data_IF_000417074336
#
_entry.id   IF_000417074336
#
_cell.length_a   1.000
_cell.length_b   1.000
_cell.length_c   1.000
_cell.angle_alpha   90.00
_cell.angle_beta   90.00
_cell.angle_gamma   90.00
#
_symmetry.space_group_name_H-M   'P 1'
#
loop_
_entity.id
_entity.type
_entity.pdbx_description
1 polymer ?
#
# COMPACT_ATOMS: atom_id res chain seq x y z
N UNK A 1 -2.12 -18.27 -6.56
CA UNK A 1 -0.78 -17.85 -7.20
C UNK A 1 0.27 -17.69 -5.68
N UNK A 2 1.41 -18.24 -6.01
CA UNK A 2 2.68 -18.10 -5.35
C UNK A 2 3.90 -17.07 -6.04
N UNK A 3 3.12 -16.13 -4.96
CA UNK A 3 4.83 -15.06 -5.94
C UNK A 3 5.72 -15.16 -5.13
N UNK A 4 7.10 -15.00 -5.45
CA UNK A 4 8.02 -15.43 -5.14
C UNK A 4 8.77 -14.97 -3.69
N UNK A 5 8.11 -13.46 -3.72
CA UNK A 5 8.45 -12.60 -2.91
C UNK A 5 7.45 -12.33 -1.41
N UNK A 6 6.44 -13.48 -1.48
CA UNK A 6 5.35 -13.25 -1.06
C UNK A 6 5.15 -14.13 0.23
N UNK A 7 5.21 -13.57 1.49
CA UNK A 7 5.82 -13.80 2.90
C UNK A 7 4.60 -15.21 3.56
N UNK A 8 4.04 -15.57 2.50
CA UNK A 8 3.38 -16.85 2.61
C UNK A 8 2.20 -16.62 2.73
N UNK A 9 1.44 -17.95 2.28
CA UNK A 9 0.24 -18.34 3.17
C UNK A 9 0.47 -18.62 4.19
N UNK A 10 -0.33 -17.61 5.20
CA UNK A 10 -0.27 -18.33 6.60
C UNK A 10 -1.08 -19.41 6.97
N UNK A 11 -0.95 -20.26 7.93
CA UNK A 11 -1.52 -21.28 8.40
C UNK A 11 -3.32 -21.28 8.58
N UNK A 12 -3.85 -22.15 7.69
CA UNK A 12 -5.70 -22.17 8.28
C UNK A 12 -5.64 -21.78 9.66
N UNK A 13 -4.44 -22.49 10.39
CA UNK A 13 -4.51 -22.42 11.74
C UNK A 13 -4.75 -20.74 12.54
N UNK A 14 -3.70 -19.78 11.63
CA UNK A 14 -3.73 -18.45 12.33
C UNK A 14 -4.85 -17.43 11.26
N UNK A 15 -5.27 -18.04 9.95
CA UNK A 15 -5.82 -17.41 9.17
C UNK A 15 -6.79 -17.99 8.21
N UNK A 16 -8.10 -18.77 8.84
CA UNK A 16 -8.84 -19.47 8.02
C UNK A 16 -9.18 -18.65 6.05
N UNK A 17 -9.04 -19.70 5.77
CA UNK A 17 -9.36 -19.40 4.09
C UNK A 17 -10.72 -19.08 4.16
N UNK A 18 -11.33 -19.55 4.55
CA UNK A 18 -12.97 -18.85 4.82
C UNK A 18 -13.69 -18.04 5.76
N UNK A 19 -14.07 -17.07 6.28
CA UNK A 19 -14.44 -16.40 6.88
C UNK A 19 -15.09 -16.82 7.64
N UNK A 20 -14.56 -17.27 9.35
CA UNK A 20 -15.03 -18.36 10.46
C UNK A 20 -16.17 -17.08 10.83
N UNK A 21 -16.19 -15.39 10.50
CA UNK A 21 -17.87 -15.24 11.61
C UNK A 21 -18.28 -14.51 10.13
N UNK A 22 -19.60 -14.09 10.61
CA UNK A 22 -20.62 -13.84 9.90
C UNK A 22 -20.33 -12.05 9.58
N UNK A 23 -20.71 -11.85 8.21
CA UNK A 23 -20.13 -10.37 7.86
C UNK A 23 -21.48 -9.51 8.33
N UNK A 24 -22.19 -9.85 8.93
CA UNK A 24 -22.83 -8.94 10.09
C UNK A 24 -22.54 -8.68 11.13
N UNK A 25 -22.14 -9.65 11.89
CA UNK A 25 -20.70 -9.31 13.23
C UNK A 25 -20.05 -8.55 12.92
N UNK A 26 -18.89 -8.57 11.77
CA UNK A 26 -18.00 -7.80 11.27
C UNK A 26 -18.55 -6.28 10.97
N UNK A 27 -19.74 -5.68 10.77
CA UNK A 27 -19.88 -4.83 10.01
C UNK A 27 -20.52 -4.31 11.22
N UNK A 28 -21.21 -4.94 12.03
CA UNK A 28 -22.11 -4.02 13.22
C UNK A 28 -20.49 -3.53 14.25
N UNK A 29 -19.43 -4.53 14.59
CA UNK A 29 -18.65 -4.49 14.99
C UNK A 29 -17.81 -2.70 14.39
N UNK A 30 -17.69 -2.80 13.30
CA UNK A 30 -17.27 -1.40 12.69
C UNK A 30 -18.28 -0.26 12.65
N UNK A 31 -19.34 -0.66 12.57
CA UNK A 31 -20.50 0.96 12.72
C UNK A 31 -20.41 1.47 14.46
N UNK A 32 -20.44 0.35 15.25
CA UNK A 32 -20.00 1.23 16.44
C UNK A 32 -19.11 1.90 16.62
N UNK A 33 -18.06 1.57 15.79
CA UNK A 33 -16.56 2.48 16.19
C UNK A 33 -16.36 3.48 15.28
N UNK A 34 -17.03 3.76 14.02
CA UNK A 34 -16.94 4.68 12.88
C UNK A 34 -18.39 4.66 12.24
N UNK A 35 -19.00 5.80 12.11
CA UNK A 35 -20.04 6.14 11.26
C UNK A 35 -19.91 6.13 9.71
N UNK A 36 -18.62 6.68 9.51
CA UNK A 36 -18.30 6.28 7.62
C UNK A 36 -17.45 5.68 7.51
N UNK A 37 -16.83 4.70 7.71
CA UNK A 37 -15.77 3.55 8.05
C UNK A 37 -15.03 3.50 6.72
N UNK A 38 -13.93 3.75 6.26
CA UNK A 38 -13.06 3.26 4.79
C UNK A 38 -12.90 1.22 4.95
N UNK A 39 -13.28 0.42 4.39
CA UNK A 39 -13.31 -0.91 4.42
C UNK A 39 -12.12 -1.32 3.83
N UNK A 40 -11.40 -1.97 3.74
CA UNK A 40 -10.48 -2.52 2.48
C UNK A 40 -10.64 -3.92 2.83
N UNK A 41 -10.87 -4.56 1.66
CA UNK A 41 -10.42 -5.85 1.35
C UNK A 41 -9.50 -6.34 1.25
N UNK A 42 -8.86 -7.59 1.77
CA UNK A 42 -7.16 -7.45 1.76
C UNK A 42 -7.18 -9.10 2.28
N UNK A 43 -5.66 -9.53 1.67
CA UNK A 43 -5.55 -10.42 2.17
C UNK A 43 -4.73 -11.85 1.38
N UNK A 44 -4.61 -12.59 1.09
CA UNK A 44 -4.15 -13.58 0.10
C UNK A 44 -4.63 -13.10 -1.48
N UNK A 45 -6.09 -13.81 -1.40
CA UNK A 45 -6.63 -13.06 -2.71
C UNK A 45 -8.32 -13.05 -1.98
N UNK A 46 -8.89 -11.63 -1.94
CA UNK A 46 -9.97 -11.21 -1.49
C UNK A 46 -11.19 -12.01 -2.27
N UNK A 47 -10.77 -12.37 -3.84
CA UNK A 47 -11.89 -12.62 -4.73
C UNK A 47 -12.10 -14.20 -4.79
N UNK A 48 -11.29 -14.67 -3.47
CA UNK A 48 -11.98 -16.33 -3.34
C UNK A 48 -13.12 -16.33 -2.67
N UNK A 49 -13.74 -15.09 -2.18
CA UNK A 49 -14.21 -14.91 -1.15
C UNK A 49 -15.54 -13.97 -1.56
N UNK A 50 -16.09 -13.92 -3.09
CA UNK A 50 -17.17 -12.90 -3.77
C UNK A 50 -18.31 -12.36 -3.20
N UNK A 51 -18.75 -13.17 -2.42
CA UNK A 51 -20.38 -13.57 -1.77
C UNK A 51 -20.44 -12.43 -0.44
N UNK A 52 -19.38 -13.05 0.59
CA UNK A 52 -18.66 -12.73 1.50
C UNK A 52 -18.78 -10.98 1.43
N UNK A 53 -17.94 -10.35 0.41
CA UNK A 53 -17.44 -9.21 0.02
C UNK A 53 -19.03 -8.47 -0.22
N UNK A 54 -19.74 -8.89 -1.00
CA UNK A 54 -21.03 -8.52 -1.06
C UNK A 54 -21.80 -8.44 -0.16
N UNK A 55 -21.71 -9.52 0.96
CA UNK A 55 -22.31 -9.34 2.16
C UNK A 55 -22.20 -8.16 3.18
N UNK A 56 -20.98 -7.94 3.28
CA UNK A 56 -20.37 -6.70 3.53
C UNK A 56 -20.58 -5.29 3.13
N UNK A 57 -20.56 -4.93 1.95
CA UNK A 57 -21.00 -3.98 0.95
C UNK A 57 -22.09 -3.78 1.15
N UNK A 58 -23.03 -4.71 1.29
CA UNK A 58 -24.62 -4.95 1.30
C UNK A 58 -25.28 -3.96 2.80
N UNK A 59 -24.24 -4.84 3.88
CA UNK A 59 -24.83 -4.23 4.90
C UNK A 59 -24.25 -2.81 5.53
N UNK A 60 -23.25 -2.16 4.35
CA UNK A 60 -22.75 -0.67 4.83
C UNK A 60 -23.03 0.09 4.09
N UNK A 61 -23.93 0.33 3.29
CA UNK A 61 -24.26 1.27 2.09
C UNK A 61 -23.09 2.38 2.24
N UNK A 62 -22.94 3.08 3.44
CA UNK A 62 -22.68 3.82 3.44
C UNK A 62 -21.04 4.39 3.53
N UNK A 63 -20.45 3.00 3.74
CA UNK A 63 -19.23 2.79 4.01
C UNK A 63 -17.92 3.46 2.66
N UNK A 64 -17.08 3.79 2.75
CA UNK A 64 -15.95 3.44 1.23
C UNK A 64 -15.38 2.28 1.31
N UNK A 65 -15.57 1.63 -0.05
CA UNK A 65 -14.78 0.35 -0.05
C UNK A 65 -13.69 0.46 -1.22
N UNK A 66 -12.47 -0.46 -0.80
CA UNK A 66 -11.00 -0.63 -1.34
C UNK A 66 -10.97 -2.25 -1.58
N UNK A 67 -10.23 -2.36 -2.58
CA UNK A 67 -9.88 -3.68 -2.85
C UNK A 67 -8.69 -3.72 -2.85
N UNK A 68 -6.93 -4.99 -2.41
CA UNK A 68 -6.31 -5.03 -3.11
C UNK A 68 -6.30 -6.66 -3.70
N UNK A 69 -6.28 -6.56 -5.21
CA UNK A 69 -6.15 -7.87 -5.71
C UNK A 69 -5.30 -8.31 -6.48
N UNK A 70 -4.84 -9.54 -7.03
CA UNK A 70 -3.72 -9.68 -8.10
C UNK A 70 -4.80 -9.95 -9.56
N UNK A 71 -6.17 -9.37 -9.40
CA UNK A 71 -6.61 -9.43 -10.65
C UNK A 71 -7.09 -10.67 -11.31
N UNK A 72 -6.73 -11.43 -11.17
CA UNK A 72 -6.71 -12.72 -11.98
C UNK A 72 -8.19 -13.36 -11.73
N UNK A 73 -8.75 -13.12 -10.80
CA UNK A 73 -10.64 -13.56 -10.39
C UNK A 73 -11.08 -12.02 -10.97
N UNK A 74 -10.73 -11.01 -11.07
CA UNK A 74 -11.79 -10.21 -11.31
C UNK A 74 -13.19 -10.12 -11.63
N UNK A 75 -13.64 -11.08 -12.53
CA UNK A 75 -14.84 -11.45 -12.99
C UNK A 75 -15.78 -12.05 -12.49
N UNK A 76 -15.58 -12.96 -11.18
CA UNK A 76 -15.77 -13.64 -10.44
C UNK A 76 -17.12 -12.37 -9.18
N UNK A 77 -16.54 -10.50 -9.26
CA UNK A 77 -17.44 -9.63 -8.59
C UNK A 77 -18.37 -9.31 -10.18
N UNK A 78 -19.56 -9.17 -9.92
CA UNK A 78 -20.45 -8.19 -10.61
C UNK A 78 -20.06 -6.58 -11.02
N UNK A 79 -20.56 -6.09 -12.34
CA UNK A 79 -20.03 -4.73 -12.56
C UNK A 79 -20.37 -4.34 -11.50
N UNK A 80 -21.63 -4.03 -11.05
CA UNK A 80 -22.25 -3.11 -9.94
C UNK A 80 -21.47 -3.12 -8.45
N UNK A 81 -21.08 -4.51 -8.67
CA UNK A 81 -20.21 -4.36 -7.26
C UNK A 81 -18.44 -3.45 -7.43
N UNK A 82 -18.39 -3.77 -8.38
CA UNK A 82 -17.08 -3.21 -8.86
C UNK A 82 -17.03 -1.34 -8.83
N UNK A 83 -18.42 -1.21 -9.76
CA UNK A 83 -18.48 0.71 -9.15
C UNK A 83 -19.10 1.16 -7.97
N UNK A 84 -19.11 0.01 -6.70
CA UNK A 84 -19.15 0.24 -5.54
C UNK A 84 -17.76 0.85 -4.51
N UNK A 85 -16.43 -0.01 -5.48
CA UNK A 85 -15.57 0.78 -5.07
C UNK A 85 -15.09 1.87 -5.36
N UNK A 86 -14.07 2.31 -4.32
CA UNK A 86 -13.68 3.92 -4.18
C UNK A 86 -12.28 4.16 -4.67
N UNK A 87 -11.51 2.86 -4.89
CA UNK A 87 -9.87 2.36 -4.72
C UNK A 87 -9.77 0.78 -4.84
N UNK A 88 -9.35 0.09 -6.20
CA UNK A 88 -8.70 -0.62 -6.63
C UNK A 88 -7.33 -0.71 -6.74
N UNK A 89 -6.47 -1.58 -5.66
CA UNK A 89 -5.47 -1.86 -5.92
C UNK A 89 -4.82 -3.47 -7.04
N UNK A 90 -4.24 -3.28 -8.06
CA UNK A 90 -4.10 -4.49 -9.14
C UNK A 90 -2.69 -4.78 -8.65
N UNK A 91 -2.50 -5.62 -8.36
CA UNK A 91 -1.04 -6.47 -8.21
C UNK A 91 -0.22 -6.40 -9.33
N UNK A 92 0.39 -5.79 -9.75
CA UNK A 92 1.67 -5.62 -11.08
C UNK A 92 2.79 -4.92 -10.93
N UNK A 93 4.11 -5.65 -11.01
CA UNK A 93 5.53 -4.97 -11.21
C UNK A 93 6.17 -4.15 -11.87
N UNK A 94 5.47 -4.20 -12.87
CA UNK A 94 6.10 -3.50 -14.03
C UNK A 94 6.04 -4.09 -15.50
N UNK A 95 7.09 -4.36 -16.00
CA UNK A 95 6.73 -4.96 -17.43
C UNK A 95 6.76 -6.52 -17.45
N UNK A 96 6.38 -6.90 -18.45
CA UNK A 96 6.02 -8.39 -18.77
C UNK A 96 7.00 -9.78 -18.05
N UNK A 97 8.71 -9.01 -18.03
CA UNK A 97 9.90 -9.46 -17.87
C UNK A 97 9.76 -9.52 -16.49
N UNK A 98 9.75 -8.68 -15.80
CA UNK A 98 9.16 -8.16 -14.68
C UNK A 98 8.28 -8.95 -13.24
N UNK A 99 6.87 -8.43 -14.04
CA UNK A 99 5.45 -8.92 -13.24
C UNK A 99 5.67 -10.70 -13.45
N UNK A 100 5.94 -11.26 -14.68
CA UNK A 100 5.80 -12.44 -14.55
C UNK A 100 6.66 -13.49 -13.49
N UNK A 101 8.21 -13.08 -13.81
CA UNK A 101 9.27 -13.19 -13.02
C UNK A 101 9.20 -13.42 -11.76
N UNK A 102 8.04 -12.59 -11.09
CA UNK A 102 7.90 -12.96 -9.63
C UNK A 102 6.47 -12.96 -9.44
N UNK A 103 5.56 -12.98 -10.03
CA UNK A 103 4.29 -13.24 -10.06
C UNK A 103 3.72 -14.57 -10.70
N UNK A 104 4.68 -15.45 -11.52
CA UNK A 104 4.15 -16.43 -12.51
C UNK A 104 3.93 -15.85 -13.66
N UNK A 105 3.92 -17.30 -14.52
CA UNK A 105 4.37 -16.62 -16.21
C UNK A 105 2.27 -16.44 -16.72
N UNK A 106 2.18 -15.23 -17.51
CA UNK A 106 1.38 -15.19 -18.16
C UNK A 106 0.23 -13.76 -16.68
N UNK A 107 0.91 -13.79 -16.07
CA UNK A 107 0.21 -12.70 -14.71
C UNK A 107 -0.10 -11.79 -15.18
N UNK A 108 1.17 -10.97 -15.76
CA UNK A 108 0.91 -9.77 -16.86
C UNK A 108 -0.01 -9.40 -17.16
N UNK A 109 -0.49 -10.81 -18.36
CA UNK A 109 -1.51 -10.01 -19.12
C UNK A 109 -2.66 -10.25 -18.63
N UNK A 110 -3.19 -10.86 -17.77
CA UNK A 110 -4.20 -11.10 -16.55
C UNK A 110 -4.42 -9.50 -15.99
N UNK A 111 -3.64 -9.24 -15.86
CA UNK A 111 -3.78 -8.34 -14.81
C UNK A 111 -4.04 -6.75 -15.70
N UNK A 112 -3.21 -6.64 -16.91
CA UNK A 112 -3.72 -6.02 -17.61
C UNK A 112 -4.97 -6.40 -18.77
N UNK A 113 -5.50 -6.85 -18.93
CA UNK A 113 -7.03 -7.03 -19.04
C UNK A 113 -7.82 -6.99 -18.00
N UNK A 114 -7.63 -7.34 -16.80
CA UNK A 114 -8.39 -6.91 -16.01
C UNK A 114 -8.51 -5.25 -15.63
N UNK A 115 -7.61 -4.58 -15.79
CA UNK A 115 -7.38 -3.17 -16.05
C UNK A 115 -8.45 -2.59 -16.97
N UNK A 116 -8.04 -3.22 -18.33
CA UNK A 116 -8.89 -2.38 -19.19
C UNK A 116 -10.36 -3.18 -19.17
N UNK A 117 -10.70 -4.22 -19.03
CA UNK A 117 -12.14 -4.74 -18.42
C UNK A 117 -12.69 -3.86 -17.21
N UNK A 118 -12.20 -3.28 -16.53
CA UNK A 118 -12.85 -2.56 -15.27
C UNK A 118 -12.90 -1.18 -15.68
N UNK A 119 -11.74 -0.38 -16.36
CA UNK A 119 -11.99 0.94 -16.96
C UNK A 119 -12.74 1.07 -18.09
N UNK A 120 -13.16 -0.27 -19.26
CA UNK A 120 -13.53 0.02 -20.42
C UNK A 120 -15.20 -0.49 -20.66
N UNK A 121 -15.26 -1.61 -19.81
CA UNK A 121 -16.58 -2.17 -19.94
C UNK A 121 -17.30 -2.15 -18.96
N UNK A 122 -16.75 -1.94 -17.41
CA UNK A 122 -17.22 -1.96 -16.28
C UNK A 122 -17.40 -0.53 -15.84
N UNK A 123 -16.54 0.25 -16.20
CA UNK A 123 -16.22 1.75 -15.89
C UNK A 123 -16.58 2.11 -14.86
N UNK A 124 -16.16 1.31 -13.72
CA UNK A 124 -15.68 1.59 -12.18
C UNK A 124 -15.91 2.49 -11.71
N UNK A 125 -15.47 3.41 -12.35
CA UNK A 125 -15.43 4.91 -11.70
C UNK A 125 -14.40 5.20 -10.98
N UNK A 126 -13.94 4.48 -10.35
CA UNK A 126 -12.79 3.83 -9.14
C UNK A 126 -11.57 4.57 -9.64
N UNK A 127 -10.72 4.71 -8.44
CA UNK A 127 -9.30 4.77 -9.01
C UNK A 127 -8.55 3.72 -8.75
N UNK A 128 -7.97 3.10 -10.11
CA UNK A 128 -6.82 1.98 -10.50
C UNK A 128 -5.79 2.23 -9.74
N UNK A 129 -4.89 1.52 -8.87
CA UNK A 129 -3.30 2.15 -8.49
C UNK A 129 -2.47 0.53 -8.91
N UNK A 130 -1.71 0.17 -9.91
CA UNK A 130 -1.09 -0.19 -9.72
C UNK A 130 -0.04 -0.46 -8.64
N UNK A 131 0.00 -1.77 -8.30
CA UNK A 131 0.22 -2.44 -6.93
C UNK A 131 1.58 -2.82 -7.07
N UNK A 132 2.93 -2.40 -6.52
CA UNK A 132 4.33 -3.14 -6.81
C UNK A 132 4.89 -3.81 -6.13
N UNK A 133 5.78 -5.01 -5.72
CA UNK A 133 6.57 -4.97 -5.25
C UNK A 133 8.04 -4.67 -5.69
N UNK A 134 8.75 -3.87 -5.42
CA UNK A 134 10.07 -3.44 -5.54
C UNK A 134 11.26 -4.88 -5.59
N UNK A 135 11.82 -5.01 -6.45
CA UNK A 135 12.92 -6.25 -6.23
C UNK A 135 13.99 -6.07 -7.12
N UNK A 136 14.98 -6.81 -6.73
CA UNK A 136 16.43 -7.09 -7.60
C UNK A 136 16.37 -6.60 -8.87
N UNK A 137 15.45 -7.39 -9.37
CA UNK A 137 15.19 -7.44 -10.98
C UNK A 137 13.78 -6.11 -11.90
N UNK A 138 14.07 -5.31 -10.52
CA UNK A 138 12.84 -3.65 -11.12
C UNK A 138 14.20 -2.85 -11.21
N UNK A 139 13.66 -2.17 -12.41
CA UNK A 139 14.14 -0.85 -12.88
C UNK A 139 12.97 -0.09 -12.41
N UNK A 140 13.03 1.05 -11.27
CA UNK A 140 11.96 1.92 -10.79
C UNK A 140 11.41 2.74 -11.60
N UNK A 141 12.06 3.75 -12.55
CA UNK A 141 11.29 4.47 -13.15
C UNK A 141 10.65 3.86 -14.48
N UNK A 142 11.59 2.69 -15.07
CA UNK A 142 11.42 2.42 -16.11
C UNK A 142 9.91 1.22 -16.05
N UNK A 143 9.91 1.01 -14.85
CA UNK A 143 8.46 0.12 -14.30
C UNK A 143 7.25 0.89 -14.11
N UNK A 144 7.96 2.36 -13.26
CA UNK A 144 6.40 3.00 -13.00
C UNK A 144 6.18 4.11 -14.08
N UNK A 145 7.26 4.07 -15.10
CA UNK A 145 6.67 4.91 -15.96
C UNK A 145 5.89 4.25 -17.20
N UNK A 146 5.95 2.45 -17.31
CA UNK A 146 5.81 1.97 -18.12
C UNK A 146 3.92 1.80 -17.80
N UNK A 147 3.45 1.53 -16.16
CA UNK A 147 2.78 1.41 -15.41
C UNK A 147 1.72 2.53 -15.42
N UNK A 148 1.86 3.34 -15.98
CA UNK A 148 1.88 4.47 -15.53
C UNK A 148 0.85 4.96 -17.40
N UNK A 149 1.65 4.57 -18.05
CA UNK A 149 1.81 4.31 -19.76
C UNK A 149 0.40 3.54 -19.91
N UNK A 150 0.27 2.37 -19.26
CA UNK A 150 -0.99 1.30 -19.54
C UNK A 150 -2.64 2.30 -18.90
N UNK A 151 -2.82 3.02 -18.33
CA UNK A 151 -3.46 3.94 -17.83
C UNK A 151 -4.03 3.48 -16.32
N UNK A 152 -3.23 3.27 -15.69
CA UNK A 152 -3.46 3.30 -13.83
C UNK A 152 -3.27 4.48 -13.73
N UNK A 153 -4.11 4.70 -12.60
CA UNK A 153 -4.67 6.29 -12.27
C UNK A 153 -3.32 6.57 -11.00
N UNK A 154 -2.97 5.53 -10.33
CA UNK A 154 -1.64 5.84 -10.26
C UNK A 154 -0.64 4.52 -9.98
N UNK A 155 0.51 4.43 -9.49
CA UNK A 155 1.33 3.56 -9.18
C UNK A 155 2.33 3.70 -7.83
N UNK A 156 1.85 2.64 -6.97
CA UNK A 156 2.12 2.70 -5.03
C UNK A 156 3.39 1.11 -5.55
N UNK A 157 4.54 1.43 -5.00
CA UNK A 157 5.41 0.85 -4.68
C UNK A 157 5.76 0.29 -3.13
N UNK A 158 6.44 -0.64 -2.77
CA UNK A 158 7.17 -1.00 -1.72
C UNK A 158 8.39 -1.53 -2.17
N UNK A 159 9.08 -2.07 -1.17
CA UNK A 159 10.36 -2.62 -1.29
C UNK A 159 10.18 -3.83 -0.56
N UNK A 160 10.90 -4.72 -1.75
CA UNK A 160 10.58 -6.49 -0.79
C UNK A 160 11.70 -6.46 0.19
N UNK A 161 12.02 -6.10 1.37
CA UNK A 161 12.37 -6.58 2.25
C UNK A 161 12.02 -6.66 3.85
N UNK A 162 11.07 -7.53 3.71
CA UNK A 162 10.03 -7.85 4.88
C UNK A 162 10.61 -9.42 4.98
N UNK A 163 9.83 -10.27 4.00
CA UNK A 163 10.14 -11.35 4.20
C UNK A 163 10.75 -12.25 2.85
N UNK A 164 11.57 -11.49 2.60
CA UNK A 164 12.60 -12.08 1.02
C UNK A 164 14.35 -12.48 1.48
N UNK A 165 14.42 -13.35 0.74
CA UNK A 165 15.47 -14.27 0.43
C UNK A 165 16.23 -14.28 -0.32
N UNK A 166 15.74 -13.35 -1.39
CA UNK A 166 16.44 -12.75 -2.52
C UNK A 166 17.78 -11.85 -2.67
N UNK A 167 18.00 -11.06 -0.93
CA UNK A 167 19.22 -10.14 -0.63
C UNK A 167 19.30 -10.16 0.77
N UNK A 168 20.18 -9.88 1.19
CA UNK A 168 20.60 -9.26 2.85
C UNK A 168 20.62 -7.50 2.59
N UNK A 169 20.99 -7.25 4.08
CA UNK A 169 21.39 -6.19 4.34
C UNK A 169 22.41 -5.54 3.06
N UNK A 170 23.50 -5.77 3.04
CA UNK A 170 24.41 -4.93 1.95
C UNK A 170 24.11 -5.18 0.86
N UNK A 171 23.47 -6.39 0.13
CA UNK A 171 23.39 -6.59 -1.07
C UNK A 171 21.93 -5.47 -1.30
N UNK A 172 21.22 -5.23 -0.29
CA UNK A 172 19.94 -4.45 -0.99
C UNK A 172 20.41 -3.04 -0.99
N UNK A 173 21.47 -2.63 0.09
CA UNK A 173 21.93 -1.53 0.14
C UNK A 173 22.97 -1.01 -1.14
N UNK A 174 23.67 -1.67 -1.77
CA UNK A 174 24.78 -1.52 -3.03
C UNK A 174 23.62 -2.13 -4.47
N UNK A 175 22.22 -2.25 -4.48
CA UNK A 175 21.39 -2.03 -5.46
C UNK A 175 20.62 -1.24 -5.34
N UNK A 176 20.24 -0.48 -3.42
CA UNK A 176 19.71 0.91 -3.45
C UNK A 176 20.80 1.86 -4.19
N UNK A 177 21.49 2.01 -3.99
CA UNK A 177 22.29 2.84 -4.42
C UNK A 177 22.90 3.13 -5.88
N UNK A 178 22.64 1.91 -6.24
CA UNK A 178 23.39 1.75 -8.08
C UNK A 178 22.21 1.77 -8.63
N UNK A 179 20.53 1.24 -8.35
CA UNK A 179 19.70 1.55 -9.33
C UNK A 179 18.54 2.10 -8.74
N UNK A 180 18.21 1.60 -7.66
CA UNK A 180 16.56 2.89 -7.24
C UNK A 180 16.98 4.16 -6.78
N UNK A 181 17.72 4.45 -6.01
CA UNK A 181 18.05 6.02 -5.49
C UNK A 181 18.24 6.98 -7.10
N UNK A 182 19.21 6.59 -8.41
CA UNK A 182 18.66 7.15 -9.21
C UNK A 182 17.46 7.06 -9.95
N UNK A 183 16.66 6.14 -10.40
CA UNK A 183 15.79 5.90 -10.68
C UNK A 183 15.00 6.83 -10.15
N UNK A 184 14.96 6.93 -8.85
CA UNK A 184 13.91 7.90 -7.76
C UNK A 184 14.33 9.32 -8.19
N UNK A 185 15.61 9.91 -8.37
CA UNK A 185 15.61 10.56 -9.21
C UNK A 185 14.90 11.25 -10.29
N UNK A 186 15.20 10.35 -11.47
CA UNK A 186 14.52 10.49 -12.31
C UNK A 186 13.09 10.43 -12.87
N UNK A 187 12.29 9.92 -11.55
CA UNK A 187 11.26 9.97 -11.20
C UNK A 187 10.41 11.30 -10.73
N UNK A 188 11.40 12.25 -10.03
CA UNK A 188 11.55 13.34 -9.31
C UNK A 188 11.41 14.28 -10.04
N UNK A 189 12.41 14.39 -11.18
CA UNK A 189 12.63 15.15 -12.46
C UNK A 189 11.40 15.03 -13.21
N UNK A 190 10.90 13.74 -13.35
CA UNK A 190 9.29 13.84 -14.01
C UNK A 190 8.11 14.85 -13.79
N UNK A 191 8.28 14.04 -11.88
CA UNK A 191 7.16 14.89 -11.25
C UNK A 191 6.88 16.07 -11.30
N UNK A 192 8.13 16.62 -11.36
CA UNK A 192 8.48 18.21 -11.52
C UNK A 192 7.88 18.89 -12.51
N UNK A 193 8.69 18.21 -13.79
CA UNK A 193 8.31 18.80 -14.84
C UNK A 193 6.78 18.36 -15.31
N UNK A 194 6.31 17.32 -15.20
CA UNK A 194 4.39 17.83 -15.05
C UNK A 194 3.76 18.47 -13.54
N UNK A 195 4.40 18.71 -12.77
CA UNK A 195 3.71 19.59 -11.85
C UNK A 195 3.97 21.13 -12.49
N UNK A 196 5.03 21.41 -13.31
CA UNK A 196 5.47 23.08 -13.73
C UNK A 196 4.19 22.83 -14.91
N UNK A 197 3.41 21.82 -15.37
CA UNK A 197 2.66 22.15 -16.31
C UNK A 197 0.79 22.12 -16.05
N UNK A 198 0.92 22.09 -14.48
CA UNK A 198 -0.14 22.07 -13.59
C UNK A 198 -0.44 20.53 -13.42
N UNK A 199 0.20 19.33 -13.72
CA UNK A 199 -0.61 18.42 -13.41
C UNK A 199 0.51 17.15 -12.28
N UNK A 200 -0.23 16.86 -11.70
CA UNK A 200 0.32 15.59 -10.21
C UNK A 200 0.18 14.72 -10.82
N UNK A 201 1.33 13.67 -11.36
CA UNK A 201 1.24 12.33 -11.39
C UNK A 201 1.10 11.62 -10.72
N UNK A 202 0.34 10.71 -10.69
CA UNK A 202 -0.74 9.15 -9.35
C UNK A 202 1.16 8.50 -8.91
N UNK A 203 2.04 9.05 -8.43
CA UNK A 203 3.19 8.14 -8.01
C UNK A 203 3.33 8.22 -6.72
N UNK A 204 2.54 7.40 -5.80
CA UNK A 204 1.70 7.62 -4.52
C UNK A 204 3.07 7.68 -3.40
N UNK A 205 4.33 7.12 -3.39
CA UNK A 205 5.83 7.46 -2.46
C UNK A 205 5.92 8.83 -2.91
N UNK A 206 6.21 9.07 -3.95
CA UNK A 206 6.25 11.04 -4.22
C UNK A 206 5.48 11.49 -3.64
N UNK A 207 3.82 11.29 -3.60
CA UNK A 207 3.11 12.31 -3.45
C UNK A 207 2.78 12.14 -1.57
N UNK A 208 3.42 10.86 -1.05
CA UNK A 208 3.04 10.90 -0.13
C UNK A 208 4.70 11.37 1.19
N UNK A 209 5.63 11.89 0.19
CA UNK A 209 6.55 12.88 0.81
C UNK A 209 6.64 13.76 0.78
N UNK A 210 5.66 14.00 -0.44
CA UNK A 210 5.76 15.64 -0.85
C UNK A 210 4.10 16.26 -0.24
N UNK A 211 3.48 15.22 0.16
CA UNK A 211 1.98 16.06 1.35
C UNK A 211 2.44 16.12 2.51
N UNK A 212 3.38 15.39 2.69
CA UNK A 212 4.01 14.87 4.54
C UNK A 212 5.23 16.24 4.82
N UNK A 213 6.31 16.43 3.59
CA UNK A 213 6.95 18.12 3.39
C UNK A 213 5.78 19.36 3.19
N UNK A 214 4.43 19.66 2.75
CA UNK A 214 4.44 20.43 1.90
C UNK A 214 2.84 20.81 2.34
N UNK A 215 2.14 19.78 2.67
CA UNK A 215 0.92 19.55 3.19
C UNK A 215 0.37 19.32 4.43
N UNK A 216 0.53 18.09 5.00
CA UNK A 216 0.50 17.46 6.36
C UNK A 216 1.46 16.52 7.17
N UNK A 217 1.97 16.85 7.97
CA UNK A 217 3.00 15.84 8.34
C UNK A 217 2.12 14.72 8.86
N UNK A 218 3.08 13.74 9.06
CA UNK A 218 2.94 12.54 9.46
C UNK A 218 2.86 12.45 11.21
N UNK A 219 1.84 11.61 12.12
CA UNK A 219 2.21 11.70 13.50
C UNK A 219 2.29 10.18 13.70
N UNK A 220 2.25 9.11 12.70
CA UNK A 220 2.01 7.96 13.31
C UNK A 220 2.42 7.08 11.83
N UNK A 221 2.79 5.92 11.98
CA UNK A 221 2.98 4.84 10.25
C UNK A 221 1.89 5.40 9.30
N UNK A 222 2.41 5.60 7.83
CA UNK A 222 1.21 6.25 7.01
C UNK A 222 0.44 5.48 6.38
N UNK A 223 0.28 3.93 6.71
CA UNK A 223 -1.36 3.15 6.84
C UNK A 223 -2.07 3.27 7.89
N UNK A 224 -1.30 4.18 9.27
CA UNK A 224 -2.37 3.80 10.51
C UNK A 224 -2.33 2.56 10.71
N UNK A 225 -1.82 1.42 10.76
CA UNK A 225 -1.45 0.74 11.46
C UNK A 225 -1.40 0.54 12.90
N UNK A 226 -3.13 -0.12 13.59
CA UNK A 226 -2.70 -0.09 14.87
C UNK A 226 -3.43 1.18 15.86
N UNK A 227 -3.40 2.36 15.14
CA UNK A 227 -3.99 3.91 15.60
C UNK A 227 -5.08 3.98 14.49
N UNK A 228 -5.03 4.25 13.52
CA UNK A 228 -6.08 4.55 12.49
C UNK A 228 -6.61 3.81 11.68
N UNK A 229 -6.12 2.71 11.31
CA UNK A 229 -6.52 1.36 10.86
C UNK A 229 -6.34 0.29 11.67
N UNK A 230 -7.11 -1.17 11.75
CA UNK A 230 -6.67 -2.81 12.16
C UNK A 230 -7.31 -3.24 11.14
N UNK A 231 -7.22 -4.59 10.88
CA UNK A 231 -7.16 -5.58 10.48
C UNK A 231 -7.67 -6.48 11.36
N UNK A 232 -9.27 -7.02 10.77
CA UNK A 232 -9.77 -8.05 11.11
C UNK A 232 -9.67 -9.16 10.17
N UNK A 233 -9.22 -10.21 11.09
CA UNK A 233 -9.02 -11.46 10.21
C UNK A 233 -9.74 -12.51 9.97
N UNK A 234 -9.79 -13.26 9.04
CA UNK A 234 -10.74 -14.26 9.48
C UNK A 234 -11.26 -15.15 10.24
N UNK A 235 -10.81 -15.23 11.30
CA UNK A 235 -10.94 -15.55 12.50
C UNK A 235 -12.02 -14.62 13.56
N UNK A 236 -12.28 -13.39 13.16
CA UNK A 236 -12.37 -12.47 14.16
C UNK A 236 -11.58 -12.09 14.82
N UNK A 237 -10.62 -12.34 14.71
CA UNK A 237 -9.41 -11.27 15.10
C UNK A 237 -9.81 -10.28 15.05
N UNK A 238 -9.23 -9.39 15.53
CA UNK A 238 -9.01 -7.58 15.17
C UNK A 238 -7.16 -7.33 15.30
N UNK A 239 -6.72 -7.34 14.62
CA UNK A 239 -5.28 -6.85 14.33
C UNK A 239 -4.93 -5.65 14.18
N UNK A 240 -3.40 -5.35 14.79
CA UNK A 240 -2.84 -4.04 14.37
C UNK A 240 -2.10 -3.73 12.96
N UNK A 241 -2.16 -4.73 12.66
CA UNK A 241 -1.21 -5.00 11.56
C UNK A 241 -1.81 -6.08 10.40
N UNK A 242 -2.10 -5.85 8.97
CA UNK A 242 -2.81 -7.12 8.44
C UNK A 242 -1.62 -8.21 7.89
N UNK A 243 -0.40 -7.60 8.42
CA UNK A 243 0.92 -8.36 7.35
C UNK A 243 1.12 -9.32 8.75
N UNK A 244 0.98 -9.03 10.12
CA UNK A 244 1.22 -9.38 11.21
C UNK A 244 0.30 -10.89 11.99
N UNK A 245 -0.17 -11.58 10.87
CA UNK A 245 -1.39 -12.27 11.71
C UNK A 245 -1.07 -13.32 12.23
N UNK A 246 0.17 -13.48 12.59
CA UNK A 246 0.69 -14.48 13.42
C UNK A 246 1.23 -14.30 14.98
N UNK A 247 1.56 -13.21 14.69
CA UNK A 247 2.08 -12.70 15.77
C UNK A 247 1.20 -11.99 16.90
N UNK A 248 1.78 -11.91 18.11
CA UNK A 248 1.12 -12.09 19.32
C UNK A 248 1.04 -10.67 19.20
N UNK A 249 1.61 -9.68 19.39
CA UNK A 249 1.39 -8.23 19.59
C UNK A 249 0.74 -7.71 18.43
N UNK A 250 0.52 -8.46 17.72
CA UNK A 250 -0.74 -7.37 16.75
C UNK A 250 -2.22 -7.94 17.33
N UNK A 251 -2.01 -8.57 18.05
CA UNK A 251 -3.47 -8.73 18.27
C UNK A 251 -4.38 -7.80 19.18
N UNK A 252 -4.88 -6.34 18.42
CA UNK A 252 -5.71 -5.52 19.22
C UNK A 252 -7.30 -6.11 20.07
N UNK A 253 -7.27 -7.05 19.70
CA UNK A 253 -8.66 -7.85 20.30
C UNK A 253 -9.73 -8.83 19.19
N UNK A 254 -10.75 -8.94 19.50
CA UNK A 254 -12.00 -9.85 18.50
C UNK A 254 -13.23 -9.00 18.56
N UNK A 255 -14.08 -9.20 17.75
CA UNK A 255 -15.11 -8.42 17.20
C UNK A 255 -16.10 -8.93 18.43
N UNK A 256 -15.88 -10.23 18.88
CA UNK A 256 -17.02 -10.28 19.94
C UNK A 256 -16.37 -9.89 21.24
N UNK A 257 -15.23 -9.51 21.71
CA UNK A 257 -14.94 -8.95 22.73
C UNK A 257 -14.73 -7.24 22.57
N UNK A 258 -14.40 -7.09 21.69
CA UNK A 258 -14.02 -5.47 21.33
C UNK A 258 -12.27 -5.73 21.70
N UNK A 259 -12.10 -4.40 21.80
CA UNK A 259 -10.59 -3.66 21.78
C UNK A 259 -9.77 -4.21 22.94
N UNK A 260 -8.83 -4.80 23.33
CA UNK A 260 -8.46 -5.06 24.31
C UNK A 260 -7.06 -5.48 24.91
N UNK A 261 -6.21 -5.28 23.28
CA UNK A 261 -4.83 -5.11 23.27
C UNK A 261 -3.77 -3.98 23.13
N UNK A 262 -2.87 -3.63 23.99
CA UNK A 262 -2.11 -2.70 24.35
C UNK A 262 -1.90 -1.77 23.14
N UNK A 263 -1.73 -0.41 22.93
CA UNK A 263 -1.19 0.61 21.95
C UNK A 263 0.09 0.11 21.38
N UNK A 264 0.67 -0.06 19.99
CA UNK A 264 1.64 -0.52 19.58
C UNK A 264 2.50 0.66 19.83
N UNK A 265 3.57 0.74 19.88
CA UNK A 265 4.91 1.96 20.04
C UNK A 265 5.75 1.56 18.73
N UNK A 266 6.94 2.35 18.54
CA UNK A 266 7.31 2.87 17.73
C UNK A 266 9.16 2.36 18.23
N UNK A 267 10.11 2.16 17.96
CA UNK A 267 11.07 2.21 18.36
C UNK A 267 11.63 3.79 18.79
N UNK A 268 12.79 3.59 19.65
CA UNK A 268 12.66 5.06 20.27
C UNK A 268 13.82 5.49 19.24
N UNK A 269 14.61 5.20 18.58
CA UNK A 269 15.11 5.92 17.93
C UNK A 269 14.62 6.59 16.20
N UNK A 270 13.14 5.65 16.16
CA UNK A 270 12.07 6.51 15.21
C UNK A 270 11.36 7.59 15.93
N UNK A 271 11.22 8.03 17.21
CA UNK A 271 10.84 9.22 18.16
C UNK A 271 11.50 9.89 18.10
N UNK A 272 12.74 9.73 18.01
CA UNK A 272 13.41 11.17 18.03
C UNK A 272 14.12 10.84 16.63
N UNK A 273 13.80 10.95 15.75
CA UNK A 273 14.42 10.84 14.24
C UNK A 273 14.29 12.16 13.77
N UNK A 274 14.94 12.63 12.81
CA UNK A 274 14.51 14.07 12.55
C UNK A 274 13.71 14.00 10.96
N UNK A 275 13.62 13.01 10.39
CA UNK A 275 12.65 12.72 9.34
C UNK A 275 11.37 11.84 10.03
N UNK A 276 10.68 11.96 11.24
CA UNK A 276 9.84 11.62 11.76
C UNK A 276 8.46 11.92 11.02
N UNK A 277 8.58 13.48 11.34
CA UNK A 277 7.27 14.09 10.41
C UNK A 277 7.27 13.67 9.01
N UNK A 278 8.12 12.98 8.20
CA UNK A 278 7.71 12.82 6.88
C UNK A 278 7.83 11.18 6.84
N UNK A 279 8.41 10.65 7.67
CA UNK A 279 8.29 9.00 7.32
C UNK A 279 7.33 8.57 8.15
N UNK A 280 6.94 9.17 9.24
CA UNK A 280 6.04 8.50 10.32
C UNK A 280 6.59 7.28 11.22
N UNK A 281 7.50 6.85 10.58
CA UNK A 281 7.57 5.85 11.25
C UNK A 281 8.03 4.54 10.09
N UNK A 282 7.59 4.32 9.04
CA UNK A 282 7.64 3.88 8.01
C UNK A 282 6.46 2.84 7.92
N UNK A 283 6.87 1.41 8.59
CA UNK A 283 5.52 0.30 8.76
C UNK A 283 5.90 -0.31 10.41
N UNK A 284 4.84 -0.15 10.72
CA UNK A 284 4.69 -0.85 12.06
C UNK A 284 5.29 -2.47 12.13
N UNK A 285 5.30 -3.26 11.39
CA UNK A 285 5.84 -4.55 11.54
C UNK A 285 7.31 -4.34 11.76
N UNK A 286 7.95 -3.76 11.12
CA UNK A 286 9.49 -3.74 11.28
C UNK A 286 10.15 -3.16 12.50
N UNK A 287 8.76 -2.52 13.28
CA UNK A 287 9.15 -2.25 15.03
C UNK A 287 9.36 -3.43 16.10
N UNK A 288 8.29 -4.48 15.32
CA UNK A 288 8.70 -5.44 16.28
C UNK A 288 8.90 -7.06 15.90
N UNK A 289 9.43 -6.92 14.19
CA UNK A 289 9.95 -7.93 13.76
C UNK A 289 11.20 -7.77 13.02
N UNK A 290 12.30 -8.06 13.78
CA UNK A 290 13.51 -7.99 13.20
C UNK A 290 14.31 -8.64 11.98
N UNK A 291 13.45 -8.57 10.97
CA UNK A 291 13.73 -9.34 9.78
C UNK A 291 15.88 -8.81 9.19
N UNK A 292 16.20 -9.57 8.81
CA UNK A 292 17.64 -8.86 8.74
C UNK A 292 18.10 -8.37 10.04
N UNK A 293 17.00 -8.57 10.95
CA UNK A 293 17.90 -8.17 12.60
C UNK A 293 18.08 -6.30 12.58
N UNK A 294 18.51 -5.76 13.39
CA UNK A 294 18.76 -4.52 13.45
C UNK A 294 19.85 -3.86 12.44
N UNK A 295 20.55 -4.50 11.75
CA UNK A 295 21.24 -4.21 10.50
C UNK A 295 20.06 -4.21 9.66
N UNK A 296 19.61 -4.85 9.53
CA UNK A 296 18.37 -4.76 8.16
C UNK A 296 17.36 -3.71 8.17
N UNK A 297 16.78 -3.10 9.37
CA UNK A 297 16.48 -2.04 10.10
C UNK A 297 17.03 -0.43 9.01
N UNK A 298 17.99 -0.64 9.79
CA UNK A 298 19.24 0.39 9.46
C UNK A 298 19.51 0.66 8.30
N UNK A 299 19.62 -0.67 7.09
CA UNK A 299 19.99 -0.52 5.92
C UNK A 299 18.44 0.20 5.44
N UNK A 300 16.94 -0.40 5.65
CA UNK A 300 15.99 0.40 4.74
C UNK A 300 15.85 1.91 5.74
N UNK A 301 16.25 1.64 6.62
CA UNK A 301 15.86 3.31 7.08
C UNK A 301 17.03 3.95 6.60
N UNK A 302 17.97 3.65 6.20
CA UNK A 302 18.53 4.58 5.21
C UNK A 302 18.52 4.56 3.66
N UNK A 303 17.94 3.69 3.25
CA UNK A 303 17.20 4.13 1.64
C UNK A 303 16.50 5.01 1.86
N UNK A 304 15.19 5.32 2.87
CA UNK A 304 14.21 5.63 3.25
C UNK A 304 14.56 7.09 3.24
N UNK A 305 16.12 7.12 4.33
CA UNK A 305 16.18 8.92 4.89
C UNK A 305 16.89 9.77 3.15
N UNK A 306 17.51 8.69 2.06
CA UNK A 306 17.74 9.16 1.20
C UNK A 306 17.01 9.17 -0.08
N UNK A 307 16.20 8.80 -0.01
CA UNK A 307 15.14 8.98 -0.79
C UNK A 307 14.08 10.32 -0.73
N UNK A 308 13.79 10.56 1.09
CA UNK A 308 13.28 11.74 1.44
C UNK A 308 14.53 12.76 1.01
N UNK A 309 15.40 13.02 1.14
CA UNK A 309 16.36 13.86 1.30
C UNK A 309 16.49 14.35 -0.48
N UNK A 310 16.31 13.38 -1.44
CA UNK A 310 16.48 13.68 -3.19
C UNK A 310 15.06 14.18 -2.92
N UNK A 311 14.07 13.98 -2.44
CA UNK A 311 12.90 14.51 -2.83
C UNK A 311 12.33 16.19 -2.25
N UNK A 312 13.12 16.38 -1.38
CA UNK A 312 13.31 17.64 -0.45
C UNK A 312 14.21 18.80 -1.86
N UNK A 313 14.79 18.33 -2.29
CA UNK A 313 15.66 18.95 -3.11
C UNK A 313 14.66 19.64 -3.77
N UNK A 314 13.43 19.04 -4.47
CA UNK A 314 12.42 19.78 -5.33
C UNK A 314 11.21 20.39 -4.73
N UNK A 315 11.35 20.27 -3.60
CA UNK A 315 10.30 20.14 -2.41
C UNK A 315 10.14 22.09 -2.75
N UNK A 316 11.02 22.91 -2.61
CA UNK A 316 11.11 24.28 -2.89
C UNK A 316 10.21 24.81 -3.96
N UNK A 317 10.68 24.37 -5.36
CA UNK A 317 10.50 24.57 -6.32
C UNK A 317 8.42 24.12 -6.25
N UNK A 318 8.41 23.08 -5.83
CA UNK A 318 6.93 23.05 -5.40
C UNK A 318 6.20 23.86 -4.95
N UNK A 319 6.62 24.17 -3.88
CA UNK A 319 6.37 25.82 -3.10
C UNK A 319 6.03 26.39 -3.66
N UNK A 320 7.02 27.19 -4.69
CA UNK A 320 7.33 28.17 -5.20
C UNK A 320 5.51 28.28 -6.40
N UNK A 321 5.47 26.85 -6.70
CA UNK A 321 4.49 26.60 -7.61
C UNK A 321 2.73 26.60 -7.35
N UNK A 322 2.90 26.32 -6.43
CA UNK A 322 1.85 26.12 -5.23
C UNK A 322 1.73 27.96 -4.75
N UNK A 323 2.40 28.52 -4.33
CA UNK A 323 2.59 30.16 -4.01
C UNK A 323 2.31 30.80 -5.48
N UNK A 324 2.56 30.33 -6.20
CA UNK A 324 1.89 31.49 -7.74
C UNK A 324 0.99 30.77 -8.28
N UNK A 325 -0.13 29.65 -7.64
CA UNK A 325 -1.05 29.16 -7.55
C UNK A 325 -1.04 28.43 -9.53
N UNK A 326 -0.03 28.41 -9.70
CA UNK A 326 0.42 27.11 -10.59
C UNK A 326 0.27 25.92 -10.21
N UNK A 327 0.42 25.44 -9.04
CA UNK A 327 0.00 24.15 -8.70
C UNK A 327 -1.42 24.34 -7.79
N UNK A 328 -2.15 23.47 -7.34
CA UNK A 328 -2.77 23.48 -6.28
C UNK A 328 -2.57 22.64 -5.16
N UNK A 329 -2.27 22.84 -4.30
CA UNK A 329 -1.85 23.01 -3.04
C UNK A 329 -2.82 21.26 -2.70
N UNK A 330 -3.77 21.12 -2.74
CA UNK A 330 -4.50 19.94 -2.29
C UNK A 330 -4.33 19.26 -3.41
N UNK A 331 -3.96 19.46 -4.34
CA UNK A 331 -3.40 18.15 -5.51
C UNK A 331 -2.44 17.44 -5.12
N UNK A 332 -1.79 17.50 -4.19
CA UNK A 332 -0.49 17.16 -3.45
C UNK A 332 -0.85 16.20 -1.79
N UNK A 333 -2.59 16.49 -1.20
CA UNK A 333 -3.03 15.81 -0.69
C UNK A 333 -3.50 14.01 -0.54
N UNK A 334 -2.13 13.69 -1.36
CA UNK A 334 -2.81 12.08 -1.07
C UNK A 334 -3.28 11.14 0.12
N UNK A 335 -4.35 11.09 0.50
CA UNK A 335 -4.83 10.37 1.49
C UNK A 335 -4.21 9.17 2.09
N UNK A 336 -3.45 8.55 2.57
CA UNK A 336 -2.58 7.37 2.79
C UNK A 336 -3.19 5.98 3.43
N UNK A 337 -4.38 6.53 3.67
CA UNK A 337 -5.71 5.55 4.12
C UNK A 337 -6.45 5.02 3.21
N UNK A 338 -5.92 5.36 1.68
CA UNK A 338 -7.01 4.98 0.34
C UNK A 338 -6.45 3.40 -0.19
N UNK A 339 -5.32 2.74 0.15
CA UNK A 339 -4.90 1.73 -0.15
C UNK A 339 -4.56 0.83 1.09
N UNK A 340 -4.40 0.85 2.25
CA UNK A 340 -4.38 -0.27 3.44
C UNK A 340 -2.79 -0.31 3.72
N UNK A 341 -2.13 0.69 3.39
CA UNK A 341 -0.75 0.24 3.22
C UNK A 341 0.48 1.50 3.32
N UNK A 342 1.45 1.28 3.52
CA UNK A 342 2.46 2.12 3.95
C UNK A 342 2.87 3.02 2.59
N UNK A 343 2.72 4.23 2.34
CA UNK A 343 2.99 5.11 1.07
C UNK A 343 4.47 5.58 1.40
N UNK A 344 5.31 5.11 2.45
CA UNK A 344 6.65 5.34 2.64
C UNK A 344 7.71 3.93 2.17
N UNK A 345 8.35 3.52 1.30
CA UNK A 345 8.73 2.13 0.53
C UNK A 345 10.09 2.17 1.64
#
# INVERSE_FOLDING_TARGET
MSCSYCGGSFSPAHSPWRPAVEAGDVTRFIAARDPAPTVFFYGGEPLLNPQYIEAVMKAMPHARFGLQTNGTLARRLPPETWRRFSTVLLSIDGPPEVTDSYRGPGVYKKVVEALRWLKEEVKCGCKIIARMAVSRRSSIYRDVTHLLSLGFDAVHWQLNVIWTEEWGPGDFLSWAEAEYLPGVAKLRDLFLAEAERGRVLGIVPILGIYRALLVKPYDWVPCGAGKYSFAINTDGRVLHCPIAVSEKWATAGHIKIGLNGGAPRLKDKCLRCEYRHVCGGRCLYTHYEDHWREEGFDAVCTVTKKTIRLLEEAASRLKELIETGRLVRDALNYDPLLDSTEVIP
#
